data_IF_912796717014
#
_entry.id   IF_912796717014
#
_cell.length_a   1.000
_cell.length_b   1.000
_cell.length_c   1.000
_cell.angle_alpha   90.00
_cell.angle_beta   90.00
_cell.angle_gamma   90.00
#
_symmetry.space_group_name_H-M   'P 1'
#
loop_
_entity.id
_entity.type
_entity.pdbx_description
1 polymer ?
#
# COMPACT_ATOMS: atom_id res chain seq x y z
N UNK A 1 -41.42 -25.85 37.08
CA UNK A 1 -40.35 -26.05 36.15
C UNK A 1 -39.87 -25.77 34.96
N UNK A 2 -40.67 -25.84 34.33
CA UNK A 2 -40.74 -25.42 32.66
C UNK A 2 -40.05 -24.15 32.20
N UNK A 3 -40.61 -22.96 33.08
CA UNK A 3 -40.00 -21.58 32.98
C UNK A 3 -38.41 -21.30 32.75
N UNK A 4 -38.11 -21.98 33.90
CA UNK A 4 -36.62 -22.03 34.46
C UNK A 4 -35.65 -22.61 33.09
N UNK A 5 -36.00 -23.90 32.44
CA UNK A 5 -35.26 -24.31 31.37
C UNK A 5 -35.33 -23.25 30.04
N UNK A 6 -36.36 -22.53 29.33
CA UNK A 6 -36.08 -21.90 28.90
C UNK A 6 -35.16 -20.19 28.73
N UNK A 7 -35.24 -20.12 29.93
CA UNK A 7 -34.45 -18.85 30.31
C UNK A 7 -32.98 -19.17 30.07
N UNK A 8 -32.82 -20.20 30.53
CA UNK A 8 -31.55 -20.68 30.25
C UNK A 8 -30.62 -21.32 29.04
N UNK A 9 -31.84 -21.70 27.88
CA UNK A 9 -31.69 -21.02 26.27
C UNK A 9 -31.74 -20.06 25.69
N UNK A 10 -32.35 -19.16 26.21
CA UNK A 10 -31.99 -18.10 25.95
C UNK A 10 -31.12 -17.29 26.15
N UNK A 11 -30.37 -17.29 27.26
CA UNK A 11 -29.15 -17.49 27.61
C UNK A 11 -27.76 -17.62 27.17
N UNK A 12 -28.56 -19.16 26.78
CA UNK A 12 -27.36 -19.79 25.74
C UNK A 12 -26.94 -19.20 24.58
N UNK A 13 -28.25 -18.89 23.60
CA UNK A 13 -28.38 -18.18 22.44
C UNK A 13 -27.58 -16.62 22.44
N UNK A 14 -28.02 -16.23 23.38
CA UNK A 14 -27.61 -14.55 23.59
C UNK A 14 -25.93 -15.01 23.89
N UNK A 15 -25.06 -15.63 24.72
CA UNK A 15 -23.96 -15.65 24.56
C UNK A 15 -23.05 -16.11 23.78
N UNK A 16 -24.29 -17.35 22.82
CA UNK A 16 -23.56 -18.08 21.36
C UNK A 16 -23.68 -16.66 20.05
N UNK A 17 -24.52 -15.82 20.38
CA UNK A 17 -24.55 -14.87 19.33
C UNK A 17 -23.42 -13.51 19.69
N UNK A 18 -23.14 -13.39 21.10
CA UNK A 18 -22.04 -12.55 20.96
C UNK A 18 -21.05 -13.08 20.93
N UNK A 19 -20.43 -14.27 21.04
CA UNK A 19 -19.00 -15.34 20.98
C UNK A 19 -18.97 -14.97 19.39
N UNK A 20 -20.24 -15.16 18.51
CA UNK A 20 -19.89 -15.28 16.95
C UNK A 20 -19.67 -13.46 16.59
N UNK A 21 -20.56 -12.35 17.58
CA UNK A 21 -19.93 -11.32 17.07
C UNK A 21 -18.65 -10.61 17.04
N UNK A 22 -18.33 -10.92 18.58
CA UNK A 22 -17.08 -10.50 18.99
C UNK A 22 -15.77 -11.27 17.92
N UNK A 23 -15.95 -12.68 18.12
CA UNK A 23 -15.18 -13.41 16.61
C UNK A 23 -15.38 -13.05 15.09
N UNK A 24 -16.10 -12.28 14.59
CA UNK A 24 -16.07 -11.34 13.93
C UNK A 24 -15.49 -10.21 14.02
N UNK A 25 -15.30 -9.75 14.76
CA UNK A 25 -14.83 -8.41 14.99
C UNK A 25 -13.44 -8.51 15.38
N UNK A 26 -13.13 -9.26 15.93
CA UNK A 26 -11.68 -9.69 15.97
C UNK A 26 -10.99 -10.04 14.79
N UNK A 27 -11.73 -11.14 13.49
CA UNK A 27 -11.04 -11.43 12.27
C UNK A 27 -11.19 -10.00 11.26
N UNK A 28 -12.08 -9.00 11.41
CA UNK A 28 -12.10 -8.00 11.06
C UNK A 28 -10.87 -7.10 11.28
N UNK A 29 -11.13 -6.92 12.53
CA UNK A 29 -9.53 -5.87 12.59
C UNK A 29 -8.63 -6.45 12.46
N UNK A 30 -8.31 -7.64 12.47
CA UNK A 30 -6.69 -8.37 12.31
C UNK A 30 -6.54 -8.64 10.69
N UNK A 31 -7.94 -8.36 9.59
CA UNK A 31 -7.82 -8.01 8.81
C UNK A 31 -7.53 -7.40 8.07
N UNK A 32 -7.65 -6.33 8.65
CA UNK A 32 -8.04 -4.67 8.61
C UNK A 32 -6.29 -3.88 8.53
N UNK A 33 -5.83 -4.46 10.17
CA UNK A 33 -3.89 -4.61 10.00
C UNK A 33 -3.15 -4.75 9.56
N UNK A 34 -3.28 -5.91 8.95
CA UNK A 34 -2.83 -6.87 7.73
C UNK A 34 -2.86 -6.42 6.76
N UNK A 35 -3.87 -5.77 6.05
CA UNK A 35 -4.08 -5.00 4.76
C UNK A 35 -3.49 -4.04 4.57
N UNK A 36 -3.76 -2.60 5.82
CA UNK A 36 -2.94 -1.65 5.71
C UNK A 36 -1.62 -1.60 5.86
N UNK A 37 -0.71 -2.86 6.16
CA UNK A 37 0.95 -2.99 6.47
C UNK A 37 1.27 -3.23 4.74
N UNK A 38 0.40 -4.15 3.87
CA UNK A 38 0.74 -4.82 2.98
C UNK A 38 0.04 -3.32 1.73
N UNK A 39 -0.46 -2.47 2.01
CA UNK A 39 -1.02 -1.49 1.48
C UNK A 39 0.66 -0.39 1.08
N UNK A 40 1.01 -0.43 2.06
CA UNK A 40 2.15 0.77 2.04
C UNK A 40 3.54 -0.22 0.52
N UNK A 41 3.50 -1.71 0.80
CA UNK A 41 4.79 -2.35 0.41
C UNK A 41 4.33 -2.07 -1.36
N UNK A 42 3.30 -2.56 -1.65
CA UNK A 42 2.23 -2.01 -2.60
C UNK A 42 2.80 -0.28 -3.27
N UNK A 43 2.09 0.08 -2.61
CA UNK A 43 2.60 1.65 -2.76
C UNK A 43 3.85 1.63 -3.65
N UNK A 44 4.80 1.79 -2.78
CA UNK A 44 6.08 1.79 -3.18
C UNK A 44 6.79 0.98 -4.94
N UNK A 45 6.50 -0.04 -4.37
CA UNK A 45 6.29 -0.89 -6.10
C UNK A 45 5.45 -0.03 -7.14
N UNK A 46 4.66 0.63 -6.68
CA UNK A 46 2.72 1.34 -7.85
C UNK A 46 4.24 2.54 -8.13
N UNK A 47 4.61 3.27 -7.03
CA UNK A 47 5.06 4.48 -7.58
C UNK A 47 6.85 4.02 -8.33
N UNK A 48 7.41 3.16 -7.75
CA UNK A 48 8.69 2.38 -8.15
C UNK A 48 8.32 2.45 -10.26
N UNK A 49 7.19 1.66 -10.45
CA UNK A 49 6.88 1.23 -11.56
C UNK A 49 6.09 2.72 -12.74
N UNK A 50 5.75 3.35 -11.92
CA UNK A 50 5.48 4.56 -12.32
C UNK A 50 6.66 5.51 -13.09
N UNK A 51 7.53 5.86 -12.34
CA UNK A 51 8.64 6.31 -12.35
C UNK A 51 9.32 5.60 -13.36
N UNK A 52 9.79 4.61 -13.32
CA UNK A 52 9.88 3.39 -14.46
C UNK A 52 9.30 3.65 -16.06
N UNK A 53 7.96 3.83 -15.77
CA UNK A 53 6.88 4.27 -17.10
C UNK A 53 7.38 5.49 -17.71
N UNK A 54 7.52 6.70 -16.64
CA UNK A 54 7.52 7.55 -17.48
C UNK A 54 9.17 8.20 -17.74
N UNK A 55 10.08 7.29 -17.62
CA UNK A 55 11.36 7.15 -18.02
C UNK A 55 11.58 7.08 -19.44
N UNK A 56 10.83 5.61 -19.36
CA UNK A 56 10.49 5.19 -21.07
C UNK A 56 10.17 5.45 -21.59
N UNK A 57 9.09 6.74 -21.31
CA UNK A 57 8.22 7.77 -21.63
C UNK A 57 9.35 9.09 -22.29
N UNK A 58 9.81 9.55 -21.23
CA UNK A 58 11.22 10.41 -21.69
C UNK A 58 12.02 10.00 -22.76
N UNK A 59 12.25 8.94 -22.55
CA UNK A 59 12.83 8.69 -23.70
C UNK A 59 12.66 8.21 -24.97
N UNK A 60 11.81 8.07 -25.16
CA UNK A 60 10.79 7.55 -26.19
C UNK A 60 10.81 8.75 -27.00
N UNK A 61 10.27 10.19 -26.30
CA UNK A 61 10.30 11.61 -26.74
C UNK A 61 11.46 12.23 -27.20
N UNK A 62 12.05 12.47 -25.73
CA UNK A 62 13.22 13.10 -25.75
C UNK A 62 14.74 12.44 -26.29
N UNK A 63 14.82 11.06 -26.71
CA UNK A 63 15.88 10.38 -27.20
C UNK A 63 17.04 10.64 -25.86
N UNK A 64 16.10 10.32 -24.26
CA UNK A 64 17.45 10.47 -23.16
C UNK A 64 16.44 10.22 -22.30
N UNK A 65 17.21 9.68 -21.45
CA UNK A 65 16.37 9.33 -19.71
C UNK A 65 16.41 10.41 -19.28
N UNK A 66 15.70 10.49 -18.26
CA UNK A 66 15.83 11.96 -17.18
C UNK A 66 16.96 11.79 -16.20
N UNK A 67 16.98 13.30 -16.26
CA UNK A 67 18.71 13.32 -15.42
C UNK A 67 18.39 13.21 -13.93
N UNK A 68 17.16 13.36 -13.49
CA UNK A 68 16.52 13.00 -12.59
C UNK A 68 15.03 12.76 -12.28
N UNK A 69 15.08 12.57 -11.00
CA UNK A 69 13.33 11.87 -10.50
C UNK A 69 12.68 13.61 -10.58
N UNK A 70 13.04 14.66 -9.92
CA UNK A 70 12.51 16.15 -10.06
C UNK A 70 12.22 16.00 -11.27
N UNK A 71 12.50 15.85 -12.33
CA UNK A 71 12.15 16.19 -13.84
C UNK A 71 11.17 15.54 -14.13
N UNK A 72 10.88 14.21 -13.71
CA UNK A 72 9.67 13.71 -13.70
C UNK A 72 8.95 14.05 -13.26
N UNK A 73 8.60 14.63 -11.96
CA UNK A 73 7.77 15.59 -11.32
C UNK A 73 7.25 16.61 -11.96
N UNK A 74 7.86 17.68 -12.73
CA UNK A 74 8.20 18.78 -13.06
C UNK A 74 7.20 18.70 -14.75
N UNK A 75 7.63 17.17 -15.30
CA UNK A 75 7.73 17.10 -16.80
C UNK A 75 6.87 16.20 -17.03
N UNK A 76 6.79 15.10 -16.17
CA UNK A 76 5.50 13.82 -16.80
C UNK A 76 4.83 13.68 -15.41
N UNK A 77 4.48 14.55 -14.72
CA UNK A 77 2.82 14.32 -13.60
C UNK A 77 3.33 13.44 -12.87
N UNK A 78 4.62 12.69 -12.64
CA UNK A 78 4.77 11.85 -11.33
C UNK A 78 4.89 13.01 -10.66
N UNK A 79 4.24 12.27 -9.19
CA UNK A 79 3.73 12.92 -7.72
C UNK A 79 4.65 12.06 -6.54
N UNK A 80 5.58 12.41 -6.31
CA UNK A 80 6.07 11.35 -4.84
C UNK A 80 5.87 12.06 -3.85
N UNK A 81 5.07 11.28 -2.85
CA UNK A 81 4.60 11.56 -1.42
C UNK A 81 6.18 11.62 -0.67
N UNK A 82 6.81 12.23 -0.38
CA UNK A 82 7.94 12.45 0.55
C UNK A 82 8.26 12.15 2.11
N UNK A 83 6.94 12.50 2.53
CA UNK A 83 6.89 12.00 4.24
C UNK A 83 6.34 10.31 3.99
N UNK A 84 6.28 9.83 2.76
CA UNK A 84 5.96 8.26 2.58
C UNK A 84 7.26 7.65 2.24
N UNK A 85 8.01 7.94 1.47
CA UNK A 85 8.61 7.25 0.22
C UNK A 85 9.65 8.16 0.49
N UNK A 86 11.21 7.13 0.48
CA UNK A 86 12.52 7.79 -0.12
C UNK A 86 12.47 7.07 -1.37
N UNK A 87 12.82 7.92 -2.62
CA UNK A 87 13.20 7.80 -3.77
C UNK A 87 14.70 7.99 -4.40
N UNK A 88 15.52 6.49 -4.48
CA UNK A 88 16.59 6.76 -5.02
C UNK A 88 16.81 6.58 -6.16
N UNK A 89 17.09 7.34 -7.46
CA UNK A 89 16.94 7.36 -8.59
C UNK A 89 18.69 7.82 -9.12
N UNK A 90 19.63 6.84 -9.62
CA UNK A 90 20.67 6.80 -10.36
C UNK A 90 21.12 6.93 -11.67
N UNK A 91 20.97 7.66 -12.21
CA UNK A 91 21.45 7.64 -13.96
C UNK A 91 23.10 7.49 -14.35
N UNK A 92 23.44 6.75 -14.65
CA UNK A 92 24.47 6.48 -15.20
C UNK A 92 25.01 7.54 -16.05
N UNK A 93 24.24 7.16 -17.37
CA UNK A 93 24.44 7.90 -18.54
C UNK A 93 22.91 7.97 -19.00
N UNK A 94 22.51 9.40 -20.03
CA UNK A 94 21.51 9.69 -20.51
C UNK A 94 20.87 8.59 -21.54
N UNK A 95 21.94 7.75 -21.80
CA UNK A 95 21.30 6.34 -22.60
C UNK A 95 21.25 4.98 -21.92
N UNK A 96 21.20 4.88 -20.60
CA UNK A 96 21.06 4.01 -19.62
C UNK A 96 19.83 4.46 -19.35
N UNK A 97 19.11 2.97 -18.88
CA UNK A 97 18.35 3.45 -18.18
C UNK A 97 18.61 3.18 -16.61
N UNK A 98 18.24 4.52 -15.97
CA UNK A 98 18.72 4.43 -14.72
C UNK A 98 17.99 3.44 -13.60
N UNK A 99 18.86 3.19 -12.79
CA UNK A 99 18.35 2.80 -11.40
C UNK A 99 17.37 3.03 -10.54
N UNK A 100 16.67 2.29 -10.62
CA UNK A 100 15.48 3.21 -9.31
C UNK A 100 14.81 2.34 -8.31
N UNK A 101 15.07 2.90 -6.78
CA UNK A 101 14.61 1.93 -5.97
C UNK A 101 13.34 3.08 -4.92
N UNK A 102 12.62 2.41 -4.41
CA UNK A 102 11.63 3.35 -3.78
C UNK A 102 11.36 2.63 -2.22
N UNK A 103 12.02 2.93 -1.44
CA UNK A 103 11.48 2.50 0.16
C UNK A 103 10.29 2.92 0.82
N UNK A 104 9.98 2.61 1.77
CA UNK A 104 8.73 3.31 2.50
C UNK A 104 9.77 4.00 3.54
N UNK A 105 9.60 5.28 4.00
CA UNK A 105 10.39 6.30 5.24
C UNK A 105 9.40 4.97 6.60
N UNK A 106 10.21 4.33 6.93
CA UNK A 106 10.03 3.76 8.46
C UNK A 106 10.23 5.07 9.13
N UNK A 107 9.55 5.58 10.18
CA UNK A 107 9.47 6.59 11.30
C UNK A 107 10.49 5.78 12.43
#
# INVERSE_FOLDING_TARGET
MKKQKESGKELAGQLLSLGAFSLAVVLFVSFALTFSKRSGERGAETLRDAIRRASVQCYAIEGRYPPSVEYLEENYGIQIDRDRYDVFYSGFASNFMPDITVNLQNP
#
